data_IF_502105216116
#
_entry.id   IF_502105216116
#
_cell.length_a   1.000
_cell.length_b   1.000
_cell.length_c   1.000
_cell.angle_alpha   90.00
_cell.angle_beta   90.00
_cell.angle_gamma   90.00
#
_symmetry.space_group_name_H-M   'P 1'
#
loop_
_entity.id
_entity.type
_entity.pdbx_description
1 polymer ?
#
# COMPACT_ATOMS: atom_id res chain seq x y z
N UNK A 1 -7.09 13.93 -7.66
CA UNK A 1 -5.90 13.07 -6.75
C UNK A 1 -6.22 12.47 -5.35
N UNK A 2 -6.94 13.68 -4.58
CA UNK A 2 -7.64 12.98 -3.12
C UNK A 2 -8.24 11.98 -2.99
N UNK A 3 -9.50 12.28 -4.01
CA UNK A 3 -10.25 10.93 -4.37
C UNK A 3 -9.64 9.60 -4.75
N UNK A 4 -8.53 9.72 -5.36
CA UNK A 4 -7.92 8.37 -5.67
C UNK A 4 -6.88 8.21 -4.40
N UNK A 5 -6.29 8.67 -3.78
CA UNK A 5 -5.95 8.62 -2.40
C UNK A 5 -6.77 7.89 -1.57
N UNK A 6 -7.91 8.19 -1.45
CA UNK A 6 -9.29 7.89 -0.62
C UNK A 6 -9.33 6.29 -1.11
N UNK A 7 -9.85 6.00 -2.86
CA UNK A 7 -9.80 4.98 -3.50
C UNK A 7 -8.63 3.74 -3.02
N UNK A 8 -7.69 4.50 -2.97
CA UNK A 8 -5.98 3.88 -2.79
C UNK A 8 -6.23 3.01 -1.09
N UNK A 9 -6.65 3.69 -0.25
CA UNK A 9 -6.98 3.40 1.31
C UNK A 9 -7.62 2.59 1.55
N UNK A 10 -9.04 2.85 0.37
CA UNK A 10 -10.09 1.95 0.99
C UNK A 10 -9.99 0.55 0.09
N UNK A 11 -8.81 0.32 -0.57
CA UNK A 11 -8.55 -0.59 -1.37
C UNK A 11 -7.81 -1.28 -0.47
N UNK A 12 -7.25 -0.88 0.72
CA UNK A 12 -6.22 -1.63 1.86
C UNK A 12 -7.71 -2.49 2.64
N UNK A 13 -8.23 -1.53 3.09
CA UNK A 13 -9.36 -1.88 3.72
C UNK A 13 -10.22 -3.04 2.87
N UNK A 14 -10.80 -2.72 1.63
CA UNK A 14 -11.38 -3.77 0.88
C UNK A 14 -10.74 -5.33 1.08
N UNK A 15 -9.41 -5.46 0.37
CA UNK A 15 -8.04 -6.64 0.45
C UNK A 15 -7.70 -6.82 2.15
N UNK A 16 -8.33 -5.96 3.22
CA UNK A 16 -7.77 -6.77 4.31
C UNK A 16 -6.22 -6.60 4.80
N UNK A 17 -5.61 -5.80 4.03
CA UNK A 17 -4.46 -5.81 4.29
C UNK A 17 -3.69 -5.72 5.58
N UNK A 18 -4.59 -4.78 6.19
CA UNK A 18 -4.33 -4.84 7.96
C UNK A 18 -4.23 -5.70 8.48
N UNK A 19 -5.84 -6.72 8.58
CA UNK A 19 -5.24 -8.08 9.06
C UNK A 19 -5.20 -9.44 8.48
N UNK A 20 -4.32 -9.38 7.18
CA UNK A 20 -3.50 -10.13 6.54
C UNK A 20 -2.13 -10.09 7.53
N UNK A 21 -1.70 -8.73 7.41
CA UNK A 21 -0.43 -8.41 8.35
C UNK A 21 -0.44 -8.83 9.46
N UNK A 22 -1.69 -8.70 10.28
CA UNK A 22 -1.63 -9.02 12.02
C UNK A 22 -1.67 -10.51 11.99
N UNK A 23 -2.42 -11.51 10.70
CA UNK A 23 -2.55 -12.86 10.97
C UNK A 23 -0.68 -13.24 11.06
N UNK A 24 -0.27 -12.50 9.69
CA UNK A 24 0.96 -13.17 9.13
C UNK A 24 2.18 -12.94 10.63
N UNK A 25 2.16 -11.53 11.06
CA UNK A 25 2.76 -11.56 12.28
C UNK A 25 2.71 -12.32 13.61
N UNK A 26 1.25 -12.92 13.79
CA UNK A 26 1.14 -13.56 14.50
C UNK A 26 1.56 -15.31 14.79
N UNK A 27 1.27 -15.41 13.41
CA UNK A 27 2.02 -16.63 12.93
C UNK A 27 3.22 -16.82 13.18
N UNK A 28 4.09 -15.77 12.54
CA UNK A 28 5.66 -15.75 12.91
C UNK A 28 6.14 -16.06 14.47
N UNK A 29 5.40 -14.79 14.98
CA UNK A 29 6.12 -14.85 16.02
C UNK A 29 5.41 -16.14 17.31
N UNK A 30 4.35 -16.70 16.86
CA UNK A 30 3.82 -17.93 17.80
C UNK A 30 4.57 -19.12 17.52
N UNK A 31 5.13 -19.12 16.08
CA UNK A 31 6.21 -20.35 15.57
C UNK A 31 7.30 -19.77 16.26
N UNK A 32 8.02 -18.51 16.74
CA UNK A 32 9.06 -18.15 17.07
C UNK A 32 9.32 -18.38 18.93
N UNK A 33 7.89 -18.46 19.20
CA UNK A 33 7.63 -18.80 20.42
C UNK A 33 8.03 -20.67 20.56
N UNK A 34 7.21 -21.27 19.70
CA UNK A 34 7.39 -22.41 20.28
C UNK A 34 8.86 -22.80 19.86
N UNK A 35 9.40 -22.33 18.81
CA UNK A 35 10.82 -22.51 18.54
C UNK A 35 12.10 -22.56 19.79
N UNK A 36 11.77 -21.50 20.40
CA UNK A 36 12.62 -20.59 21.29
C UNK A 36 12.08 -20.75 23.08
N UNK A 37 11.32 -21.50 23.34
CA UNK A 37 10.28 -21.51 24.39
C UNK A 37 10.40 -20.34 24.89
N UNK A 38 10.35 -19.08 24.44
CA UNK A 38 10.39 -17.65 24.79
C UNK A 38 9.25 -16.59 23.95
N UNK A 39 8.33 -16.62 24.86
CA UNK A 39 7.01 -15.58 23.79
C UNK A 39 7.47 -14.09 24.28
N UNK A 40 8.71 -13.99 25.19
CA UNK A 40 9.10 -12.19 25.20
C UNK A 40 9.72 -11.76 23.70
N UNK A 41 10.15 -13.03 22.72
CA UNK A 41 10.12 -12.35 21.48
C UNK A 41 9.35 -12.38 20.80
N UNK A 42 8.07 -12.72 20.82
CA UNK A 42 7.10 -12.44 20.14
C UNK A 42 6.80 -10.63 20.31
N UNK A 43 7.20 -10.40 21.43
CA UNK A 43 6.78 -9.14 21.78
C UNK A 43 8.21 -7.89 21.13
N UNK A 44 9.13 -8.52 20.95
CA UNK A 44 10.42 -8.03 20.52
C UNK A 44 9.97 -7.75 18.90
N UNK A 45 9.66 -8.80 18.13
CA UNK A 45 9.45 -8.80 16.65
C UNK A 45 8.31 -8.49 16.04
N UNK A 46 6.92 -8.34 16.95
CA UNK A 46 6.25 -7.63 16.82
C UNK A 46 6.31 -6.23 15.89
N UNK A 47 7.05 -4.94 16.27
CA UNK A 47 7.66 -3.79 15.40
C UNK A 47 7.97 -4.22 13.98
N UNK A 48 9.12 -5.53 14.05
CA UNK A 48 9.40 -5.41 12.85
C UNK A 48 8.64 -6.62 11.92
N UNK A 49 8.01 -7.01 11.93
CA UNK A 49 6.60 -7.68 11.29
C UNK A 49 5.51 -6.67 11.12
N UNK A 50 5.78 -5.96 12.06
CA UNK A 50 4.54 -4.81 11.81
C UNK A 50 5.10 -3.21 10.21
N UNK A 51 6.24 -3.38 10.21
CA UNK A 51 7.33 -2.74 9.63
C UNK A 51 6.92 -3.17 8.10
N UNK A 52 7.77 -4.69 8.51
CA UNK A 52 7.94 -5.50 6.84
C UNK A 52 6.04 -5.07 6.04
N UNK A 53 5.02 -4.72 7.03
CA UNK A 53 3.74 -5.76 6.99
C UNK A 53 3.19 -4.15 5.82
N UNK A 54 3.83 -3.14 5.99
CA UNK A 54 3.64 -1.49 6.11
C UNK A 54 4.65 -1.20 4.77
N UNK A 55 5.08 -2.16 4.00
CA UNK A 55 5.76 -1.65 2.99
C UNK A 55 5.41 -3.02 1.65
N UNK A 56 4.63 -4.24 1.92
CA UNK A 56 4.62 -4.88 0.81
C UNK A 56 4.01 -4.64 -0.73
N UNK A 57 4.96 -4.70 -1.64
CA UNK A 57 4.57 -4.04 -3.08
C UNK A 57 3.53 -4.74 -3.61
N UNK A 58 3.36 -6.03 -3.16
CA UNK A 58 2.04 -6.89 -3.17
C UNK A 58 0.34 -6.21 -3.05
N UNK A 59 0.59 -5.73 -1.93
CA UNK A 59 -0.70 -4.52 -1.08
C UNK A 59 -0.88 -3.63 -1.76
N UNK A 60 0.09 -2.92 -1.89
CA UNK A 60 0.31 -1.55 -2.99
C UNK A 60 -0.65 -1.87 -4.49
N UNK A 61 0.02 -3.06 -5.09
CA UNK A 61 -0.63 -3.51 -6.31
C UNK A 61 -1.91 -3.49 -5.92
N UNK A 62 -2.31 -4.45 -5.25
CA UNK A 62 -3.95 -4.69 -4.81
C UNK A 62 -4.77 -3.26 -4.82
N UNK A 63 -4.09 -2.92 -4.40
CA UNK A 63 -4.72 -1.32 -3.47
C UNK A 63 -4.93 -0.29 -4.40
N UNK A 64 -4.14 -0.46 -5.77
CA UNK A 64 -4.00 0.23 -6.53
C UNK A 64 -4.92 -0.08 -7.80
N UNK A 65 -4.82 -1.34 -7.80
CA UNK A 65 -6.04 -1.83 -8.82
C UNK A 65 -7.08 -2.04 -8.64
N UNK A 66 -7.72 -1.85 -7.05
CA UNK A 66 -9.05 -1.76 -6.74
C UNK A 66 -9.27 -0.11 -7.07
N UNK A 67 -8.22 1.18 -6.28
CA UNK A 67 -8.20 2.52 -6.79
C UNK A 67 -8.73 2.63 -8.26
N UNK A 68 -8.21 2.15 -8.70
CA UNK A 68 -8.14 2.13 -10.80
C UNK A 68 -9.60 1.78 -10.92
N UNK A 69 -10.20 0.42 -10.40
CA UNK A 69 -11.35 -0.17 -11.00
C UNK A 69 -12.67 1.07 -10.26
N UNK A 70 -12.35 1.18 -9.13
CA UNK A 70 -13.30 2.08 -8.71
C UNK A 70 -13.49 3.74 -9.41
N UNK A 71 -12.50 4.45 -9.55
CA UNK A 71 -12.30 5.69 -10.02
C UNK A 71 -13.10 5.60 -11.56
N UNK A 72 -12.81 4.23 -12.33
CA UNK A 72 -13.21 4.06 -13.46
C UNK A 72 -14.53 3.95 -13.44
N UNK A 73 -15.19 3.01 -12.76
CA UNK A 73 -16.15 2.89 -12.56
C UNK A 73 -17.35 4.26 -12.06
N UNK A 74 -16.96 5.06 -11.32
CA UNK A 74 -16.99 6.39 -10.84
C UNK A 74 -17.14 7.55 -12.64
N UNK A 75 -16.43 6.98 -13.39
CA UNK A 75 -16.10 7.87 -14.65
C UNK A 75 -15.10 8.91 -14.36
N UNK A 76 -14.23 8.52 -13.37
CA UNK A 76 -12.64 9.20 -12.94
C UNK A 76 -11.90 8.19 -13.32
N UNK A 77 -10.74 9.57 -13.49
CA UNK A 77 -9.16 8.72 -14.45
C UNK A 77 -8.50 8.09 -12.89
N UNK A 78 -7.99 7.24 -13.21
CA UNK A 78 -6.79 6.80 -12.68
C UNK A 78 -5.37 7.40 -12.47
N UNK A 79 -5.50 8.15 -13.65
CA UNK A 79 -4.45 9.17 -13.32
C UNK A 79 -4.02 10.32 -12.55
N UNK A 80 -5.18 10.56 -12.03
CA UNK A 80 -5.48 11.60 -10.94
C UNK A 80 -4.10 10.64 -9.67
N UNK A 81 -4.34 9.08 -9.06
CA UNK A 81 -3.36 8.65 -8.56
C UNK A 81 -2.29 8.33 -8.73
N UNK A 82 -1.88 8.26 -10.25
CA UNK A 82 -0.38 8.49 -10.92
C UNK A 82 0.09 9.42 -10.66
N UNK A 83 -0.67 10.51 -10.84
CA UNK A 83 0.38 11.94 -11.14
C UNK A 83 0.24 11.98 -9.24
N UNK A 84 0.24 12.06 -8.27
CA UNK A 84 0.01 12.45 -7.20
C UNK A 84 1.44 11.10 -6.56
N UNK A 85 1.39 10.21 -6.76
CA UNK A 85 2.68 9.52 -6.79
C UNK A 85 3.73 9.87 -7.38
N UNK A 86 3.92 10.56 -8.56
CA UNK A 86 4.84 10.89 -9.47
C UNK A 86 5.16 12.98 -8.60
N UNK A 87 4.37 13.17 -8.15
CA UNK A 87 4.90 14.15 -7.61
C UNK A 87 5.46 13.89 -6.10
N UNK A 88 4.88 13.00 -5.49
CA UNK A 88 5.36 12.84 -4.30
C UNK A 88 6.96 12.20 -4.39
N UNK A 89 7.36 10.80 -5.78
CA UNK A 89 8.30 11.10 -5.93
C UNK A 89 9.74 11.83 -6.02
N UNK A 90 9.18 13.03 -6.29
CA UNK A 90 9.85 14.62 -6.57
C UNK A 90 9.75 15.13 -5.57
N UNK A 91 9.40 14.96 -4.65
CA UNK A 91 9.95 15.62 -2.90
C UNK A 91 11.18 15.09 -2.22
N UNK A 92 12.47 15.59 -2.06
CA UNK A 92 13.15 14.21 -1.61
C UNK A 92 13.32 14.65 0.15
N UNK A 93 13.67 13.80 0.74
CA UNK A 93 14.16 13.40 2.09
C UNK A 93 12.86 13.61 3.68
N UNK A 94 13.14 14.38 4.20
CA UNK A 94 12.27 14.50 5.25
C UNK A 94 11.29 15.38 5.20
N UNK A 95 11.04 16.00 3.77
CA UNK A 95 10.15 16.78 3.38
C UNK A 95 8.68 15.56 2.53
N UNK A 96 9.68 14.23 2.59
CA UNK A 96 8.48 13.78 1.80
C UNK A 96 7.09 13.28 2.70
N UNK A 97 6.37 13.62 2.05
CA UNK A 97 5.09 12.85 3.09
C UNK A 97 4.57 12.15 3.86
N UNK A 98 4.48 11.99 4.66
CA UNK A 98 4.16 10.55 5.99
C UNK A 98 3.18 9.81 4.82
N UNK A 99 2.41 9.94 3.80
CA UNK A 99 2.23 8.77 3.15
C UNK A 99 3.36 7.93 1.95
N UNK A 100 3.93 8.64 1.83
CA UNK A 100 5.23 7.42 0.74
C UNK A 100 6.15 7.03 1.87
N UNK A 101 5.90 7.12 3.48
CA UNK A 101 6.82 6.74 4.71
C UNK A 101 6.18 5.13 4.78
N UNK A 102 4.48 5.17 4.24
CA UNK A 102 3.68 4.13 4.41
C UNK A 102 3.32 3.07 3.14
N UNK A 103 3.31 3.90 1.93
CA UNK A 103 3.41 4.26 0.74
C UNK A 103 4.68 4.61 -0.48
N UNK A 104 5.51 3.29 -0.67
CA UNK A 104 6.22 3.66 -1.34
C UNK A 104 6.09 3.72 -2.85
N UNK A 105 6.17 5.41 -3.25
CA UNK A 105 5.42 5.36 -4.41
C UNK A 105 6.98 4.63 -5.78
N UNK A 106 6.66 3.79 -6.33
CA UNK A 106 7.47 2.97 -7.81
C UNK A 106 7.05 3.51 -8.77
N UNK A 107 8.24 3.46 -9.85
CA UNK A 107 8.06 3.37 -11.28
C UNK A 107 6.47 2.83 -11.59
N UNK A 108 6.54 1.14 -11.28
CA UNK A 108 6.14 -0.23 -11.39
C UNK A 108 4.87 0.44 -11.76
N UNK A 109 4.54 1.05 -10.24
CA UNK A 109 2.97 1.49 -9.48
C UNK A 109 2.53 2.56 -10.67
N UNK A 110 3.22 3.14 -10.46
CA UNK A 110 2.85 4.72 -11.45
C UNK A 110 2.82 4.16 -13.25
N UNK A 111 3.39 3.32 -13.71
CA UNK A 111 3.29 3.04 -15.09
C UNK A 111 1.92 2.02 -15.03
N UNK A 112 1.55 1.12 -13.84
CA UNK A 112 0.17 0.15 -13.97
C UNK A 112 -0.81 0.95 -14.47
N UNK A 113 -1.05 2.32 -13.27
CA UNK A 113 -1.92 3.20 -13.38
C UNK A 113 -2.47 3.62 -14.25
N UNK A 114 -1.26 4.04 -14.79
CA UNK A 114 -1.35 5.07 -16.47
C UNK A 114 -1.98 4.14 -17.58
N UNK A 115 -1.54 2.59 -17.58
CA UNK A 115 -2.20 1.88 -18.53
C UNK A 115 -3.84 1.34 -18.37
N UNK A 116 -4.06 1.52 -17.23
CA UNK A 116 -5.38 0.93 -16.64
C UNK A 116 -6.49 2.11 -17.08
N UNK A 117 -5.43 3.47 -16.56
CA UNK A 117 -6.48 4.74 -17.18
C UNK A 117 -6.50 4.65 -18.72
N UNK A 118 -6.22 4.18 -19.69
CA UNK A 118 -6.35 3.69 -21.33
C UNK A 118 -6.08 4.98 -21.90
N UNK A 119 -6.22 5.44 -23.23
CA UNK A 119 -6.12 6.56 -23.69
C UNK A 119 -7.23 7.61 -23.90
N UNK A 120 -8.54 7.03 -23.30
CA UNK A 120 -9.79 8.17 -23.54
C UNK A 120 -9.86 9.12 -22.07
N UNK A 121 -9.04 8.50 -20.98
CA UNK A 121 -9.37 9.11 -19.27
C UNK A 121 -8.62 10.19 -19.34
N UNK A 122 -8.35 11.59 -20.21
CA UNK A 122 -7.35 12.23 -20.02
C UNK A 122 -8.25 14.06 -18.91
N UNK A 123 -9.61 13.10 -18.74
CA UNK A 123 -10.43 14.62 -18.07
C UNK A 123 -10.92 13.73 -16.43
#
# INVERSE_FOLDING_TARGET
EVLGVLAHELGHVRERHGLRALIQGSVVAGLAGAVLGDISALLAAAPAVLLQARYSRDLEREADAHAAAALIASGRSPHALADILERMQRVPGHDAPVLLSTHPATHERISSLRERAGPGSAR
#
